data_IF_212119844485
#
_entry.id   IF_212119844485
#
_cell.length_a   1.000
_cell.length_b   1.000
_cell.length_c   1.000
_cell.angle_alpha   90.00
_cell.angle_beta   90.00
_cell.angle_gamma   90.00
#
_symmetry.space_group_name_H-M   'P 1'
#
loop_
_entity.id
_entity.type
_entity.pdbx_description
1 polymer ?
#
# COMPACT_ATOMS: atom_id res chain seq x y z
N UNK A 1 -25.49 -4.83 -37.97
CA UNK A 1 -25.23 -4.98 -36.14
C UNK A 1 -24.00 -5.78 -35.96
N UNK A 2 -23.10 -5.46 -35.56
CA UNK A 2 -21.80 -6.07 -34.72
C UNK A 2 -20.72 -4.87 -34.77
N UNK A 3 -21.01 -4.27 -33.49
CA UNK A 3 -19.99 -3.28 -33.18
C UNK A 3 -18.79 -2.70 -32.94
N UNK A 4 -17.81 -2.59 -33.30
CA UNK A 4 -15.83 -2.21 -32.97
C UNK A 4 -16.24 -2.02 -31.60
N UNK A 5 -14.87 -3.27 -31.56
CA UNK A 5 -14.29 -2.85 -30.30
C UNK A 5 -13.24 -2.03 -29.96
N UNK A 6 -13.58 -0.90 -29.89
CA UNK A 6 -12.46 0.52 -29.58
C UNK A 6 -11.02 -0.21 -28.47
N UNK A 7 -10.46 -0.69 -28.89
CA UNK A 7 -9.19 -0.78 -27.71
C UNK A 7 -8.90 0.94 -27.03
N UNK A 8 -9.62 0.39 -25.83
CA UNK A 8 -9.47 1.85 -24.47
C UNK A 8 -7.93 1.88 -24.45
N UNK A 9 -8.03 3.26 -24.18
CA UNK A 9 -6.30 3.65 -23.98
C UNK A 9 -5.43 3.23 -22.17
N UNK A 10 -4.75 2.65 -21.83
CA UNK A 10 -4.61 3.28 -20.51
C UNK A 10 -4.90 4.03 -19.47
N UNK A 11 -4.91 5.45 -20.12
CA UNK A 11 -5.69 6.54 -19.85
C UNK A 11 -7.07 6.56 -19.46
N UNK A 12 -7.64 5.87 -20.88
CA UNK A 12 -9.10 6.10 -20.75
C UNK A 12 -9.77 4.95 -19.52
N UNK A 13 -8.63 3.70 -19.30
CA UNK A 13 -9.01 2.72 -18.52
C UNK A 13 -9.02 2.92 -16.82
N UNK A 14 -7.83 3.79 -16.49
CA UNK A 14 -7.61 4.51 -15.40
C UNK A 14 -9.17 5.65 -15.13
N UNK A 15 -9.38 6.36 -15.67
CA UNK A 15 -10.18 7.09 -16.01
C UNK A 15 -11.84 6.63 -15.65
N UNK A 16 -11.99 5.55 -16.38
CA UNK A 16 -13.04 4.67 -16.24
C UNK A 16 -13.49 4.10 -14.54
N UNK A 17 -12.10 4.03 -14.01
CA UNK A 17 -12.30 3.37 -12.78
C UNK A 17 -12.81 4.19 -11.79
N UNK A 18 -11.42 5.47 -11.96
CA UNK A 18 -11.96 6.52 -10.69
C UNK A 18 -13.23 7.34 -10.87
N UNK A 19 -14.18 7.25 -12.10
CA UNK A 19 -15.15 8.05 -12.45
C UNK A 19 -16.20 6.80 -11.23
N UNK A 20 -16.08 5.29 -11.99
CA UNK A 20 -16.86 4.75 -10.89
C UNK A 20 -16.86 4.17 -9.41
N UNK A 21 -15.43 4.72 -9.18
CA UNK A 21 -15.14 4.94 -7.96
C UNK A 21 -15.83 6.37 -7.21
N UNK A 22 -15.60 7.35 -7.91
CA UNK A 22 -16.42 8.73 -6.85
C UNK A 22 -17.65 8.57 -6.93
N UNK A 23 -18.68 7.87 -7.84
CA UNK A 23 -20.06 7.94 -8.11
C UNK A 23 -20.25 7.22 -6.58
N UNK A 24 -19.58 6.46 -5.85
CA UNK A 24 -19.90 5.43 -4.67
C UNK A 24 -19.54 6.55 -3.18
N UNK A 25 -20.97 6.50 -2.69
CA UNK A 25 -20.44 7.32 -1.18
C UNK A 25 -18.95 6.90 -0.24
N UNK A 26 -19.06 5.21 -0.54
CA UNK A 26 -18.02 4.79 0.31
C UNK A 26 -16.81 5.48 -0.14
N UNK A 27 -16.64 5.74 -1.47
CA UNK A 27 -15.36 5.63 -2.19
C UNK A 27 -14.99 7.25 -1.57
N UNK A 28 -16.03 8.38 -1.75
CA UNK A 28 -15.23 9.57 -1.54
C UNK A 28 -15.30 9.64 -0.03
N UNK A 29 -15.30 9.19 1.17
CA UNK A 29 -14.89 9.05 2.37
C UNK A 29 -13.97 8.21 2.33
N UNK A 30 -13.03 7.63 1.74
CA UNK A 30 -12.02 6.61 1.43
C UNK A 30 -10.51 7.28 1.54
N UNK A 31 -10.02 6.92 2.49
CA UNK A 31 -8.22 7.65 2.64
C UNK A 31 -7.54 6.91 1.17
N UNK A 32 -7.93 5.77 0.47
CA UNK A 32 -7.05 5.26 -0.72
C UNK A 32 -7.80 6.10 -1.41
N UNK A 33 -8.71 6.65 -2.00
CA UNK A 33 -9.22 7.01 -2.99
C UNK A 33 -8.84 8.51 -3.01
N UNK A 34 -8.60 8.91 -1.54
CA UNK A 34 -7.69 10.63 -1.81
C UNK A 34 -6.55 10.68 -2.20
N UNK A 35 -6.28 9.72 -1.77
CA UNK A 35 -4.46 9.11 -1.92
C UNK A 35 -3.80 8.62 -3.20
N UNK A 36 -4.92 8.14 -3.80
CA UNK A 36 -4.72 8.03 -5.40
C UNK A 36 -4.93 8.93 -5.86
N UNK A 37 -5.94 9.54 -5.77
CA UNK A 37 -6.13 11.43 -6.64
C UNK A 37 -5.01 12.04 -6.62
N UNK A 38 -4.60 12.21 -5.40
CA UNK A 38 -3.68 13.24 -5.10
C UNK A 38 -2.01 12.93 -5.47
N UNK A 39 -2.04 11.54 -5.44
CA UNK A 39 -0.73 10.84 -6.47
C UNK A 39 -0.58 10.30 -7.62
N UNK A 40 -1.61 10.27 -8.30
CA UNK A 40 -1.89 10.19 -9.93
C UNK A 40 -1.73 12.01 -10.72
N UNK A 41 -2.16 12.60 -9.32
CA UNK A 41 -2.35 14.51 -10.11
C UNK A 41 -0.52 15.10 -9.90
N UNK A 42 0.02 14.61 -8.98
CA UNK A 42 1.59 14.59 -9.18
C UNK A 42 2.16 14.39 -10.04
N UNK A 43 1.94 12.53 -10.49
CA UNK A 43 2.61 12.18 -10.94
C UNK A 43 2.58 12.49 -12.47
N UNK A 44 1.14 12.72 -12.99
CA UNK A 44 1.03 13.43 -14.24
C UNK A 44 1.05 14.70 -14.45
N UNK A 45 1.22 15.75 -13.44
CA UNK A 45 1.67 16.39 -13.73
C UNK A 45 2.78 16.81 -13.31
N UNK A 46 3.92 16.19 -13.53
CA UNK A 46 5.40 16.20 -13.85
C UNK A 46 5.86 16.02 -15.64
N UNK A 47 4.95 15.14 -16.34
CA UNK A 47 4.77 14.60 -17.75
C UNK A 47 3.93 15.27 -18.61
N UNK A 48 4.36 15.77 -19.74
CA UNK A 48 3.38 16.06 -20.73
C UNK A 48 3.17 14.77 -22.03
N UNK A 49 2.21 14.04 -21.46
CA UNK A 49 2.10 12.77 -22.58
C UNK A 49 0.01 13.40 -23.14
N UNK A 50 0.01 13.24 -24.24
CA UNK A 50 -0.80 13.35 -25.28
C UNK A 50 -2.12 12.88 -24.50
N UNK A 51 -3.25 13.72 -23.76
CA UNK A 51 -4.45 13.19 -23.26
C UNK A 51 -4.26 13.17 -21.74
N UNK A 52 -3.14 13.47 -21.40
CA UNK A 52 -3.09 13.57 -19.60
C UNK A 52 -3.88 15.16 -19.11
N UNK A 53 -3.93 16.12 -20.08
CA UNK A 53 -5.10 17.42 -19.55
C UNK A 53 -5.92 17.19 -19.53
N UNK A 54 -6.81 15.76 -19.94
CA UNK A 54 -8.28 15.76 -19.75
C UNK A 54 -8.12 15.03 -18.23
N UNK A 55 -7.32 13.99 -17.91
CA UNK A 55 -7.39 13.21 -16.89
C UNK A 55 -7.14 13.97 -15.94
N UNK A 56 -6.29 15.01 -15.96
CA UNK A 56 -5.84 15.78 -14.69
C UNK A 56 -6.86 17.02 -14.39
N UNK A 57 -7.92 17.42 -15.45
CA UNK A 57 -8.57 18.25 -14.96
C UNK A 57 -10.16 17.60 -14.38
N UNK A 58 -10.38 15.73 -14.94
CA UNK A 58 -10.93 14.95 -14.40
C UNK A 58 -10.43 15.14 -12.61
N UNK A 59 -9.12 14.85 -12.38
CA UNK A 59 -9.25 14.31 -11.29
C UNK A 59 -8.59 15.59 -10.10
N UNK A 60 -8.91 16.72 -10.42
CA UNK A 60 -9.25 17.75 -9.68
C UNK A 60 -10.09 18.16 -9.76
N UNK A 61 -11.41 17.51 -10.15
CA UNK A 61 -13.25 17.73 -10.10
C UNK A 61 -13.14 16.98 -8.73
N UNK A 62 -12.69 15.34 -9.05
CA UNK A 62 -13.09 14.41 -8.41
C UNK A 62 -12.67 14.80 -7.11
N UNK A 63 -11.65 15.14 -6.70
CA UNK A 63 -10.69 16.03 -5.23
C UNK A 63 -11.45 16.75 -4.90
N UNK A 64 -12.42 17.75 -5.55
CA UNK A 64 -13.27 19.03 -4.96
C UNK A 64 -14.35 17.88 -4.64
N UNK A 65 -14.56 16.60 -5.07
CA UNK A 65 -15.77 16.00 -4.89
C UNK A 65 -16.24 15.16 -3.71
N UNK A 66 -14.29 15.01 -2.84
CA UNK A 66 -14.39 13.94 -1.66
C UNK A 66 -15.08 14.67 -0.80
N UNK A 67 -15.51 13.73 0.00
CA UNK A 67 -16.39 14.28 1.49
C UNK A 67 -14.90 13.84 2.59
N UNK A 68 -15.08 14.91 3.75
CA UNK A 68 -14.21 14.21 4.98
C UNK A 68 -13.87 12.66 5.08
N UNK A 69 -12.45 12.62 5.33
CA UNK A 69 -12.31 11.27 5.30
C UNK A 69 -12.69 10.20 6.58
N UNK A 70 -13.63 9.43 6.33
CA UNK A 70 -13.96 8.51 7.22
C UNK A 70 -13.29 7.27 8.22
N UNK A 71 -12.69 7.09 7.04
CA UNK A 71 -11.86 5.27 7.15
C UNK A 71 -10.08 5.73 6.49
N UNK A 72 -9.26 5.46 6.67
CA UNK A 72 -8.58 4.88 6.37
C UNK A 72 -8.30 4.14 4.77
N UNK A 73 -8.48 2.99 5.00
CA UNK A 73 -8.99 2.16 3.79
C UNK A 73 -10.67 1.36 4.71
N UNK A 74 -11.95 1.05 3.77
CA UNK A 74 -12.48 0.05 4.30
C UNK A 74 -12.59 -1.53 3.81
N UNK A 75 -11.58 -2.03 3.41
CA UNK A 75 -10.97 -3.26 2.83
C UNK A 75 -12.08 -3.31 1.77
N UNK A 76 -12.27 -3.23 0.57
CA UNK A 76 -13.56 -3.09 -0.39
C UNK A 76 -13.05 -4.64 -1.10
N UNK A 77 -14.00 -5.34 -0.98
CA UNK A 77 -13.68 -6.08 -2.48
C UNK A 77 -13.02 -6.38 -3.35
N UNK A 78 -13.56 -4.68 -3.91
CA UNK A 78 -13.17 -4.16 -5.29
C UNK A 78 -12.63 -2.81 -5.18
N UNK A 79 -11.44 -2.45 -5.20
CA UNK A 79 -11.39 -0.73 -4.77
C UNK A 79 -10.44 -0.60 -6.47
N UNK A 80 -11.78 0.11 -6.70
CA UNK A 80 -11.72 1.18 -7.70
C UNK A 80 -10.32 2.25 -8.03
N UNK A 81 -9.71 2.77 -6.94
CA UNK A 81 -8.26 3.32 -6.49
C UNK A 81 -7.01 2.16 -6.90
N UNK A 82 -7.52 1.20 -5.98
CA UNK A 82 -5.88 0.47 -6.38
C UNK A 82 -5.81 -0.05 -7.80
N UNK A 83 -7.37 -0.18 -8.29
CA UNK A 83 -7.39 -0.53 -10.08
C UNK A 83 -6.92 -0.05 -10.56
N UNK A 84 -7.58 1.07 -10.38
CA UNK A 84 -6.68 2.43 -10.99
C UNK A 84 -4.72 2.56 -10.99
N UNK A 85 -4.49 2.90 -9.35
CA UNK A 85 -3.27 3.14 -9.64
C UNK A 85 -2.46 1.70 -10.22
N UNK A 86 -3.10 0.25 -10.18
CA UNK A 86 -2.34 -0.63 -10.78
C UNK A 86 -2.42 -1.03 -12.59
N UNK A 87 -2.70 -0.27 -12.87
CA UNK A 87 -3.07 0.18 -14.55
C UNK A 87 -1.95 1.14 -14.79
N UNK A 88 -1.64 2.37 -14.06
CA UNK A 88 -1.16 3.55 -14.19
C UNK A 88 0.73 2.98 -13.75
N UNK A 89 0.57 2.31 -13.05
CA UNK A 89 2.21 1.90 -13.01
C UNK A 89 2.71 0.74 -13.75
N UNK A 90 1.56 -0.51 -14.31
CA UNK A 90 1.77 -1.48 -15.23
C UNK A 90 2.17 -0.27 -16.97
N UNK A 91 1.12 0.76 -16.51
CA UNK A 91 1.27 1.34 -18.08
C UNK A 91 2.50 2.80 -18.06
N UNK A 92 3.04 2.92 -17.22
CA UNK A 92 3.55 4.42 -17.33
C UNK A 92 4.91 3.62 -16.61
N UNK A 93 5.69 2.80 -16.20
CA UNK A 93 6.39 2.54 -15.16
C UNK A 93 7.99 2.94 -15.42
N UNK A 94 7.88 4.36 -15.80
CA UNK A 94 9.22 5.07 -15.96
C UNK A 94 8.82 6.34 -14.93
N UNK A 95 7.67 6.42 -14.86
CA UNK A 95 7.03 7.75 -14.35
C UNK A 95 6.49 6.81 -13.08
N UNK A 96 6.04 5.94 -12.85
CA UNK A 96 5.83 5.02 -11.83
C UNK A 96 7.00 4.88 -10.79
N UNK A 97 8.00 4.64 -11.57
CA UNK A 97 9.79 4.75 -10.74
C UNK A 97 10.38 6.19 -10.00
N UNK A 98 9.99 7.04 -11.13
CA UNK A 98 10.15 8.62 -9.85
C UNK A 98 8.93 9.00 -8.50
N UNK A 99 7.68 8.36 -8.99
CA UNK A 99 6.70 8.18 -8.41
C UNK A 99 6.85 7.36 -7.13
N UNK A 100 7.82 6.58 -6.85
CA UNK A 100 8.18 6.09 -5.95
C UNK A 100 8.30 6.91 -4.30
N UNK A 101 8.27 8.38 -4.35
CA UNK A 101 7.24 8.89 -3.12
C UNK A 101 6.50 8.47 -2.76
N UNK A 102 6.32 7.10 -2.35
CA UNK A 102 5.90 6.27 -0.91
C UNK A 102 7.42 6.86 0.17
N UNK A 103 7.20 8.20 0.47
CA UNK A 103 8.38 8.86 1.06
C UNK A 103 7.89 8.75 2.84
N UNK A 104 8.14 7.06 2.79
CA UNK A 104 8.68 6.88 4.41
C UNK A 104 9.93 7.93 4.44
N UNK A 105 9.94 8.48 6.37
CA UNK A 105 10.98 8.89 6.56
C UNK A 105 11.50 7.76 6.83
N UNK A 106 13.08 7.43 6.14
CA UNK A 106 13.74 6.65 5.71
C UNK A 106 14.92 7.27 6.90
N UNK A 107 14.90 6.97 8.24
CA UNK A 107 15.89 6.94 9.29
C UNK A 107 17.07 6.69 9.08
N UNK A 108 17.89 7.43 8.32
CA UNK A 108 19.34 6.46 7.90
C UNK A 108 20.56 5.87 9.18
N UNK A 109 20.00 6.72 10.02
CA UNK A 109 20.88 6.55 11.16
C UNK A 109 20.79 5.65 12.31
N UNK A 110 19.23 5.01 12.50
CA UNK A 110 19.08 4.01 13.34
C UNK A 110 17.91 3.12 12.73
N UNK A 111 17.92 1.30 13.19
CA UNK A 111 17.13 0.32 12.67
C UNK A 111 16.06 0.15 13.81
N UNK A 112 14.46 0.10 13.33
CA UNK A 112 14.29 0.50 12.02
C UNK A 112 14.23 1.15 11.23
N UNK A 113 14.37 1.99 9.98
CA UNK A 113 14.47 2.53 9.79
C UNK A 113 12.97 3.44 8.59
N UNK A 114 12.00 2.58 8.95
CA UNK A 114 10.85 3.11 8.32
C UNK A 114 10.14 3.10 9.45
N UNK A 115 9.52 4.58 9.99
CA UNK A 115 8.23 4.43 11.23
C UNK A 115 7.17 3.35 10.99
N UNK A 116 6.46 3.16 11.97
CA UNK A 116 5.44 2.25 12.17
C UNK A 116 4.87 1.69 13.13
N UNK A 117 3.97 0.74 13.47
CA UNK A 117 3.58 0.39 14.58
C UNK A 117 4.25 -1.08 15.03
N UNK A 118 5.20 -0.68 15.66
CA UNK A 118 5.99 -2.32 15.89
C UNK A 118 6.74 -1.99 17.40
N UNK A 119 6.85 -2.66 18.15
CA UNK A 119 8.54 -3.12 19.10
C UNK A 119 9.87 -3.72 18.55
N UNK A 120 10.69 -2.89 18.64
CA UNK A 120 11.50 -3.29 18.52
C UNK A 120 13.00 -3.43 19.35
N UNK A 121 13.57 -4.92 19.46
CA UNK A 121 14.62 -5.42 19.89
C UNK A 121 16.01 -5.71 19.79
N UNK A 122 16.30 -5.44 18.58
CA UNK A 122 17.58 -6.18 17.89
C UNK A 122 18.72 -6.28 18.94
N UNK A 123 19.36 -7.19 19.12
CA UNK A 123 20.31 -7.56 20.05
C UNK A 123 21.31 -8.16 19.18
N UNK A 124 21.27 -8.01 18.36
CA UNK A 124 22.60 -8.34 17.02
C UNK A 124 22.04 -10.05 16.64
N UNK A 125 22.94 -10.81 16.54
CA UNK A 125 22.91 -11.74 16.00
C UNK A 125 21.68 -13.24 17.12
N UNK A 126 21.67 -12.66 18.13
CA UNK A 126 20.88 -13.69 18.55
C UNK A 126 18.95 -13.46 18.56
N UNK A 127 18.66 -12.57 17.99
CA UNK A 127 17.31 -12.14 17.74
C UNK A 127 16.67 -12.55 16.14
N UNK A 128 17.12 -13.72 15.62
CA UNK A 128 16.57 -13.55 14.38
C UNK A 128 15.33 -13.99 13.08
N UNK A 129 14.27 -13.51 14.00
CA UNK A 129 12.95 -13.53 14.42
C UNK A 129 12.04 -12.54 14.20
N UNK A 130 11.57 -11.60 13.04
CA UNK A 130 10.45 -11.16 13.03
C UNK A 130 9.20 -11.44 13.03
N UNK A 131 8.38 -10.49 13.63
CA UNK A 131 7.15 -11.11 13.78
C UNK A 131 5.57 -10.03 13.29
N UNK A 132 5.11 -10.38 12.50
CA UNK A 132 3.75 -9.81 12.14
C UNK A 132 2.55 -10.39 12.88
N UNK A 133 1.88 -9.61 13.46
CA UNK A 133 0.46 -10.23 14.21
C UNK A 133 -1.01 -10.10 13.30
N UNK A 134 -0.32 -9.59 12.10
CA UNK A 134 -1.67 -9.59 11.41
C UNK A 134 -2.83 -8.33 11.76
N UNK A 135 -4.08 -8.49 11.91
CA UNK A 135 -4.63 -7.57 12.33
C UNK A 135 -5.46 -7.74 13.65
N UNK A 136 -4.47 -8.44 14.47
CA UNK A 136 -4.05 -8.62 15.77
C UNK A 136 -2.96 -8.21 17.00
N UNK A 137 -3.83 -6.85 16.94
CA UNK A 137 -2.44 -5.44 18.15
C UNK A 137 -1.85 -5.42 19.56
N UNK A 138 -3.03 -6.39 20.09
CA UNK A 138 -3.15 -6.94 21.67
C UNK A 138 -2.06 -8.32 21.18
N UNK A 139 -1.69 -8.89 20.71
CA UNK A 139 -0.94 -10.36 20.29
C UNK A 139 0.77 -9.20 20.17
N UNK A 140 1.05 -8.15 19.69
CA UNK A 140 2.15 -7.75 19.16
C UNK A 140 2.59 -6.95 20.59
N UNK A 141 1.65 -5.99 21.73
CA UNK A 141 2.05 -5.75 22.97
C UNK A 141 2.18 -7.08 23.58
N UNK A 142 1.27 -7.98 23.83
CA UNK A 142 2.04 -9.03 25.04
C UNK A 142 3.41 -10.01 24.63
N UNK A 143 3.29 -10.09 23.03
CA UNK A 143 4.79 -10.40 22.48
C UNK A 143 5.87 -9.45 23.11
N UNK A 144 5.52 -8.11 23.08
CA UNK A 144 6.68 -7.58 23.08
C UNK A 144 6.43 -6.67 24.89
N UNK A 145 6.10 -8.04 25.45
CA UNK A 145 5.73 -7.41 26.62
C UNK A 145 6.77 -8.80 27.39
N UNK A 146 6.62 -10.06 27.29
CA UNK A 146 7.41 -11.31 27.30
C UNK A 146 8.63 -11.04 26.56
N UNK A 147 8.72 -10.52 25.73
CA UNK A 147 9.88 -10.63 25.29
C UNK A 147 11.14 -12.04 24.84
N UNK A 148 10.26 -12.45 24.07
CA UNK A 148 11.10 -14.05 23.42
C UNK A 148 12.58 -13.40 23.50
N UNK A 149 13.83 -13.98 23.48
CA UNK A 149 15.09 -14.04 23.25
C UNK A 149 15.25 -13.75 21.77
N UNK A 150 14.85 -14.61 20.94
CA UNK A 150 15.02 -14.37 19.53
C UNK A 150 14.49 -13.48 18.85
N UNK A 151 13.32 -12.95 19.70
CA UNK A 151 12.12 -11.76 18.73
C UNK A 151 13.64 -10.53 18.50
N UNK A 152 13.32 -9.95 17.48
CA UNK A 152 13.57 -8.83 16.88
C UNK A 152 12.75 -7.47 16.70
N UNK A 153 11.84 -7.91 15.62
CA UNK A 153 10.98 -6.70 15.71
C UNK A 153 9.58 -7.31 15.82
N UNK A 154 8.31 -6.58 16.51
CA UNK A 154 7.21 -7.32 16.75
C UNK A 154 6.07 -6.13 16.04
N UNK A 155 4.85 -6.14 15.43
CA UNK A 155 4.39 -5.08 14.96
C UNK A 155 2.93 -5.85 14.14
N UNK A 156 1.84 -4.92 13.76
CA UNK A 156 0.80 -5.14 13.36
C UNK A 156 0.72 -5.37 11.63
N UNK A 157 0.35 -6.03 10.47
CA UNK A 157 0.23 -5.51 8.86
C UNK A 157 -1.16 -5.72 9.11
N UNK A 158 -1.68 -4.85 8.63
CA UNK A 158 -3.72 -4.35 8.05
C UNK A 158 -3.02 -4.47 6.93
N UNK A 159 -2.87 -3.72 5.86
CA UNK A 159 -2.83 -3.55 4.70
C UNK A 159 -1.90 -4.19 3.90
N UNK A 160 -2.19 -4.23 2.72
CA UNK A 160 -1.74 -5.46 1.27
C UNK A 160 -0.48 -4.65 0.56
N UNK A 161 -0.62 -3.77 0.51
CA UNK A 161 0.34 -2.64 0.19
C UNK A 161 1.39 -2.05 0.88
N UNK A 162 0.86 -0.95 1.46
CA UNK A 162 1.76 -0.08 2.54
C UNK A 162 2.45 -0.79 3.82
N UNK A 163 1.03 -2.04 4.31
CA UNK A 163 1.80 -2.91 5.47
C UNK A 163 3.38 -3.43 5.33
N UNK A 164 3.09 -3.98 3.89
CA UNK A 164 3.94 -5.07 3.41
C UNK A 164 5.20 -4.50 2.99
N UNK A 165 5.01 -3.47 2.31
CA UNK A 165 6.40 -2.22 2.05
C UNK A 165 7.33 -1.92 3.42
N UNK A 166 6.52 -1.30 4.45
CA UNK A 166 6.97 -1.39 5.78
C UNK A 166 7.84 -2.72 6.49
N UNK A 167 6.92 -3.59 5.59
CA UNK A 167 7.57 -4.89 6.46
C UNK A 167 8.53 -5.81 5.67
N UNK A 168 8.50 -5.84 4.46
CA UNK A 168 9.99 -5.75 3.87
C UNK A 168 10.85 -4.78 4.10
N UNK A 169 10.80 -3.77 3.68
CA UNK A 169 12.06 -2.21 4.49
C UNK A 169 12.97 -2.92 5.47
N UNK A 170 11.94 -2.75 6.41
CA UNK A 170 12.05 -2.69 7.84
C UNK A 170 13.10 -4.53 8.39
N UNK A 171 13.08 -5.75 7.71
CA UNK A 171 13.18 -6.44 7.68
C UNK A 171 14.94 -6.69 7.11
N UNK A 172 14.49 -6.40 5.03
CA UNK A 172 15.72 -6.62 4.70
C UNK A 172 16.93 -5.40 4.57
N UNK A 173 16.87 -4.28 5.57
CA UNK A 173 17.67 -3.47 6.10
C UNK A 173 18.71 -4.14 7.49
N UNK A 174 17.71 -5.16 8.13
CA UNK A 174 18.87 -5.79 9.08
C UNK A 174 18.87 -7.50 8.79
N UNK A 175 20.13 -7.61 8.22
CA UNK A 175 20.66 -9.17 7.90
C UNK A 175 20.08 -9.95 9.21
N UNK A 176 20.60 -9.46 10.20
CA UNK A 176 20.42 -10.31 11.44
C UNK A 176 18.95 -11.32 10.96
N UNK A 177 17.71 -10.34 10.57
CA UNK A 177 16.42 -11.76 10.57
C UNK A 177 16.29 -12.19 9.17
N UNK A 178 15.92 -13.50 10.04
CA UNK A 178 16.59 -14.66 8.60
C UNK A 178 14.49 -15.36 8.83
N UNK A 179 14.23 -15.18 9.92
CA UNK A 179 12.55 -16.05 9.77
C UNK A 179 11.34 -14.48 10.17
N UNK A 180 10.51 -14.49 9.27
CA UNK A 180 9.41 -13.73 9.48
C UNK A 180 8.27 -14.79 9.84
N UNK A 181 7.41 -14.88 11.05
CA UNK A 181 6.74 -15.51 11.23
C UNK A 181 5.19 -14.30 10.97
N UNK A 182 4.12 -14.94 10.75
CA UNK A 182 2.78 -14.42 10.23
C UNK A 182 1.59 -15.14 11.36
N UNK A 183 1.70 -14.43 12.15
CA UNK A 183 0.50 -15.07 13.12
C UNK A 183 -0.83 -13.75 13.27
N UNK A 184 -1.78 -14.36 13.97
CA UNK A 184 -2.82 -13.69 14.31
C UNK A 184 -3.78 -14.15 13.48
N UNK A 185 -5.23 -12.92 13.56
CA UNK A 185 -6.07 -12.97 12.42
C UNK A 185 -5.51 -12.41 11.16
N UNK A 186 -5.55 -13.00 10.42
CA UNK A 186 -5.60 -12.28 8.56
C UNK A 186 -6.48 -10.88 8.52
N UNK A 187 -6.47 -10.04 8.45
CA UNK A 187 -7.03 -8.75 7.90
C UNK A 187 -8.09 -8.93 7.15
N UNK A 188 -9.17 -8.93 7.28
CA UNK A 188 -10.59 -9.31 6.44
C UNK A 188 -10.54 -8.23 5.16
N UNK A 189 -10.58 -8.57 3.89
CA UNK A 189 -10.32 -7.88 2.92
C UNK A 189 -9.41 -7.13 1.93
N UNK A 190 -8.25 -6.66 3.11
CA UNK A 190 -6.81 -7.09 2.53
C UNK A 190 -6.10 -7.95 2.64
N UNK A 191 -6.19 -9.38 3.38
CA UNK A 191 -5.62 -10.57 3.19
C UNK A 191 -4.11 -10.42 3.50
N UNK A 192 -3.91 -9.68 4.11
CA UNK A 192 -2.14 -9.51 4.48
C UNK A 192 -0.94 -10.37 4.66
N UNK A 193 -1.80 -11.29 5.30
CA UNK A 193 -0.86 -12.87 5.47
C UNK A 193 -0.89 -13.01 4.63
N UNK A 194 -1.84 -13.48 3.33
CA UNK A 194 -2.10 -14.38 2.51
C UNK A 194 -1.10 -13.68 1.67
N UNK A 195 -1.52 -12.33 1.38
CA UNK A 195 -0.41 -11.38 0.49
C UNK A 195 1.07 -11.82 0.69
N UNK A 196 1.63 -11.51 1.56
CA UNK A 196 2.65 -11.88 2.18
C UNK A 196 3.94 -13.34 1.65
N UNK A 197 2.35 -14.32 2.26
CA UNK A 197 2.74 -15.84 1.33
C UNK A 197 3.17 -15.75 0.12
N UNK A 198 1.96 -15.29 -0.64
CA UNK A 198 2.27 -14.93 -1.86
C UNK A 198 2.93 -14.39 -2.40
N UNK A 199 3.47 -13.27 -1.88
CA UNK A 199 4.91 -12.92 -2.90
C UNK A 199 6.14 -13.63 -2.26
N UNK A 200 6.27 -13.76 -0.87
CA UNK A 200 7.55 -14.80 -0.47
C UNK A 200 7.67 -15.99 -2.05
N UNK A 201 6.26 -16.54 -2.39
CA UNK A 201 6.34 -17.83 -3.05
C UNK A 201 6.33 -17.66 -4.32
N UNK A 202 5.93 -16.34 -5.13
CA UNK A 202 5.89 -15.78 -6.42
C UNK A 202 6.16 -15.04 -6.82
N UNK A 203 7.08 -13.73 -5.72
CA UNK A 203 7.41 -12.53 -6.62
C UNK A 203 6.66 -11.51 -6.94
N UNK A 204 7.21 -10.96 -7.64
CA UNK A 204 6.35 -9.83 -8.26
C UNK A 204 5.89 -10.23 -9.90
#
# INVERSE_FOLDING_TARGET
>A
MEEGGRNRTPLDRIKSELQEGIRLAKCRKCGCMKETLESLKDSLSSFSVEGVSDLIKNIEQWINEMEPIKYACLGCNYCFPAVAMNIFNQSFLEIASQSLSCAFEIRSQSWPPVPGEYFAFCDGANCPVAVSTLASPELAEKLAISRPKELCIVGKTETENIGIDKVIKNIITNPTIRVLLLVGKDPDGHHSGRTLLALWENGV
#
